data_IF_352923006916
#
_entry.id   IF_352923006916
#
_cell.length_a   1.000
_cell.length_b   1.000
_cell.length_c   1.000
_cell.angle_alpha   90.00
_cell.angle_beta   90.00
_cell.angle_gamma   90.00
#
_symmetry.space_group_name_H-M   'P 1'
#
loop_
_entity.id
_entity.type
_entity.pdbx_description
1 polymer ?
#
# COMPACT_ATOMS: atom_id res chain seq x y z
N UNK A 1 3.14 20.29 12.40
CA UNK A 1 3.26 19.81 11.11
C UNK A 1 4.31 19.15 9.98
N UNK A 2 5.57 19.92 10.53
CA UNK A 2 6.72 19.50 9.79
C UNK A 2 7.33 18.03 10.48
N UNK A 3 6.91 17.96 11.80
CA UNK A 3 7.63 16.79 12.84
C UNK A 3 6.88 15.67 12.67
N UNK A 4 5.37 15.92 12.64
CA UNK A 4 4.37 14.44 12.06
C UNK A 4 4.73 14.12 10.48
N UNK A 5 4.86 14.67 9.77
CA UNK A 5 5.64 14.02 8.39
C UNK A 5 7.05 13.53 8.85
N UNK A 6 7.51 13.86 8.84
CA UNK A 6 9.22 13.41 9.67
C UNK A 6 8.65 11.99 10.70
N UNK A 7 8.13 12.09 11.66
CA UNK A 7 7.55 10.93 12.62
C UNK A 7 7.10 10.00 11.32
N UNK A 8 6.31 10.25 10.55
CA UNK A 8 5.66 9.01 9.75
C UNK A 8 6.71 8.64 8.64
N UNK A 9 7.61 9.23 8.17
CA UNK A 9 8.57 9.09 6.78
C UNK A 9 9.99 8.80 7.22
N UNK A 10 10.53 9.08 9.24
CA UNK A 10 11.58 8.69 9.51
C UNK A 10 11.80 7.44 9.60
N UNK A 11 11.19 6.43 10.31
CA UNK A 11 10.87 5.28 10.24
C UNK A 11 11.29 4.14 8.93
N UNK A 12 10.61 4.41 7.90
CA UNK A 12 11.23 3.98 6.46
C UNK A 12 12.06 4.45 6.05
N UNK A 13 12.86 5.76 6.00
CA UNK A 13 14.40 6.01 5.29
C UNK A 13 15.25 5.26 6.45
N UNK A 14 15.28 4.82 8.04
CA UNK A 14 15.89 4.78 9.01
C UNK A 14 16.00 3.05 8.72
N UNK A 15 14.69 2.56 8.27
CA UNK A 15 15.30 0.83 8.23
C UNK A 15 15.63 1.09 6.29
N UNK A 16 15.95 2.03 5.96
CA UNK A 16 16.07 1.71 4.53
C UNK A 16 17.67 2.04 4.47
N UNK A 17 18.55 2.75 4.80
CA UNK A 17 19.56 3.19 5.41
C UNK A 17 20.20 2.14 6.19
N UNK A 18 19.58 1.51 7.52
CA UNK A 18 20.15 0.39 8.01
C UNK A 18 20.70 -0.85 7.34
N UNK A 19 19.05 -1.14 6.46
CA UNK A 19 19.54 -2.05 5.03
C UNK A 19 20.67 -1.81 4.10
N UNK A 20 20.84 -0.41 3.84
CA UNK A 20 21.82 -0.74 2.97
C UNK A 20 23.28 -0.39 3.54
N UNK A 21 23.38 0.05 4.63
CA UNK A 21 24.38 0.10 5.48
C UNK A 21 25.28 -1.32 5.91
N UNK A 22 24.04 -2.19 6.29
CA UNK A 22 24.34 -3.51 6.21
C UNK A 22 24.43 -4.51 4.86
N UNK A 23 23.57 -4.40 3.74
CA UNK A 23 23.63 -4.44 2.58
C UNK A 23 25.04 -4.64 1.93
N UNK A 24 25.97 -3.28 2.33
CA UNK A 24 27.06 -3.01 1.61
C UNK A 24 28.31 -3.67 2.51
N UNK A 25 28.20 -3.80 3.38
CA UNK A 25 29.10 -4.78 4.36
C UNK A 25 28.87 -6.03 4.21
N UNK A 26 27.33 -7.07 4.29
CA UNK A 26 27.40 -8.61 4.39
C UNK A 26 27.49 -9.16 3.09
N UNK A 27 26.74 -8.46 2.39
CA UNK A 27 25.71 -9.01 0.99
C UNK A 27 25.35 -9.56 0.96
N UNK A 28 24.71 -10.42 1.45
CA UNK A 28 23.88 -11.28 2.25
C UNK A 28 23.30 -11.64 0.76
N UNK A 29 22.63 -13.10 1.12
CA UNK A 29 22.07 -13.90 -0.18
C UNK A 29 20.39 -13.73 0.21
N UNK A 30 19.63 -12.27 -0.78
CA UNK A 30 18.27 -12.13 -0.53
C UNK A 30 17.46 -13.44 -0.98
N UNK A 31 17.82 -14.23 -1.53
CA UNK A 31 17.03 -15.54 -2.62
C UNK A 31 16.04 -16.47 -1.36
N UNK A 32 17.02 -16.27 -0.72
CA UNK A 32 16.37 -17.59 0.55
C UNK A 32 15.07 -16.56 1.81
N UNK A 33 15.97 -15.10 1.81
CA UNK A 33 14.78 -14.49 2.55
C UNK A 33 13.61 -14.30 1.53
N UNK A 34 13.63 -13.94 0.23
CA UNK A 34 12.57 -13.59 -0.71
C UNK A 34 11.99 -14.40 -0.95
N UNK A 35 11.91 -15.69 -1.47
CA UNK A 35 11.16 -17.10 -1.03
C UNK A 35 10.68 -17.36 0.13
N UNK A 36 10.92 -17.16 1.32
CA UNK A 36 10.60 -16.63 2.83
C UNK A 36 9.10 -16.23 3.12
N UNK A 37 9.56 -14.68 2.35
CA UNK A 37 8.84 -13.70 2.22
C UNK A 37 7.31 -14.19 1.42
N UNK A 38 7.82 -14.30 -0.09
CA UNK A 38 6.69 -14.10 -1.12
C UNK A 38 6.09 -15.57 -0.76
N UNK A 39 6.30 -17.08 -0.44
CA UNK A 39 5.91 -18.30 0.02
C UNK A 39 5.33 -18.47 1.56
N UNK A 40 5.44 -17.95 2.26
CA UNK A 40 4.79 -17.52 3.28
C UNK A 40 4.04 -17.02 4.23
N UNK A 41 5.36 -15.63 4.08
CA UNK A 41 4.68 -14.67 5.16
C UNK A 41 3.69 -13.50 4.35
N UNK A 42 3.82 -13.45 3.26
CA UNK A 42 2.88 -12.80 2.53
C UNK A 42 1.16 -13.63 2.50
N UNK A 43 1.06 -15.17 1.99
CA UNK A 43 0.58 -15.77 2.19
C UNK A 43 -0.41 -15.93 3.68
N UNK A 44 0.32 -15.84 4.47
CA UNK A 44 0.35 -15.68 5.94
C UNK A 44 -0.71 -13.75 6.29
N UNK A 45 0.26 -13.34 5.87
CA UNK A 45 -0.32 -12.20 5.84
C UNK A 45 -1.59 -11.68 5.31
N UNK A 46 -1.63 -12.33 3.90
CA UNK A 46 -3.25 -12.31 3.58
C UNK A 46 -3.96 -12.86 3.94
N UNK A 47 -4.14 -14.31 4.74
CA UNK A 47 -4.67 -14.79 5.12
C UNK A 47 -5.21 -14.40 6.73
N UNK A 48 -4.47 -13.42 7.69
CA UNK A 48 -4.23 -13.27 8.90
C UNK A 48 -5.63 -11.88 8.74
N UNK A 49 -5.69 -11.33 7.19
CA UNK A 49 -6.19 -10.20 7.20
C UNK A 49 -7.86 -10.30 6.96
N UNK A 50 -7.48 -11.98 6.38
CA UNK A 50 -8.73 -12.17 5.62
C UNK A 50 -9.90 -12.74 6.99
N UNK A 51 -9.17 -13.62 8.11
CA UNK A 51 -9.44 -14.12 9.42
C UNK A 51 -10.10 -13.16 10.50
N UNK A 52 -9.01 -11.92 10.44
CA UNK A 52 -8.80 -10.94 11.40
C UNK A 52 -10.32 -9.60 11.22
N UNK A 53 -11.01 -10.04 9.88
CA UNK A 53 -12.11 -8.87 9.63
C UNK A 53 -13.76 -9.31 8.92
N UNK A 54 -14.45 -9.75 9.70
CA UNK A 54 -15.90 -9.48 9.30
C UNK A 54 -16.08 -8.59 8.29
N UNK A 55 -16.28 -8.82 6.84
CA UNK A 55 -16.49 -7.94 5.93
C UNK A 55 -17.90 -8.01 5.84
N UNK A 56 -19.04 -6.77 5.96
CA UNK A 56 -20.29 -6.87 5.11
C UNK A 56 -19.92 -6.53 3.50
N UNK A 57 -20.00 -7.67 3.28
CA UNK A 57 -19.94 -7.71 1.23
C UNK A 57 -20.37 -6.43 1.09
N UNK A 58 -22.15 -5.96 1.54
CA UNK A 58 -22.88 -5.37 0.90
C UNK A 58 -22.33 -3.99 1.50
N UNK A 59 -21.82 -3.47 2.48
CA UNK A 59 -21.02 -2.35 2.80
C UNK A 59 -20.38 -2.00 2.25
N UNK A 60 -19.32 -3.12 1.58
CA UNK A 60 -18.33 -2.68 0.78
C UNK A 60 -17.75 -2.77 -0.46
N UNK A 61 -19.46 -3.11 -1.07
CA UNK A 61 -19.92 -3.46 -2.56
C UNK A 61 -19.04 -2.37 -3.56
N UNK A 62 -19.33 -1.40 -3.14
CA UNK A 62 -19.91 0.16 -3.42
C UNK A 62 -17.69 0.55 -3.85
N UNK A 63 -17.47 0.30 -2.16
CA UNK A 63 -16.11 0.67 -2.18
C UNK A 63 -15.09 -0.13 -3.30
N UNK A 64 -15.25 -1.46 -3.12
CA UNK A 64 -14.74 -2.34 -3.93
C UNK A 64 -14.88 -2.28 -5.64
N UNK A 65 -15.99 -1.47 -5.79
CA UNK A 65 -16.23 -1.55 -7.59
C UNK A 65 -15.09 -0.06 -7.58
N UNK A 66 -15.42 0.70 -6.54
CA UNK A 66 -14.26 1.88 -7.06
C UNK A 66 -12.67 1.69 -7.34
N UNK A 67 -12.40 0.53 -6.33
CA UNK A 67 -11.06 0.17 -6.02
C UNK A 67 -10.61 -0.95 -7.18
N UNK A 68 -11.29 -1.40 -7.41
CA UNK A 68 -11.48 -2.19 -9.00
C UNK A 68 -10.95 -0.97 -9.95
N UNK A 69 -12.27 -0.40 -10.59
CA UNK A 69 -12.23 0.72 -11.38
C UNK A 69 -10.91 1.78 -11.26
N UNK A 70 -10.09 1.88 -10.10
CA UNK A 70 -9.00 2.92 -10.12
C UNK A 70 -7.89 2.17 -10.13
N UNK A 71 -7.46 0.61 -9.89
CA UNK A 71 -6.73 -0.59 -10.48
C UNK A 71 -6.80 -0.72 -11.85
N UNK A 72 -7.63 -0.88 -12.35
CA UNK A 72 -7.67 -1.71 -13.77
C UNK A 72 -7.49 -0.23 -14.78
N UNK A 73 -8.21 1.26 -14.13
CA UNK A 73 -8.23 2.05 -14.86
C UNK A 73 -6.79 2.44 -14.65
N UNK A 74 -5.94 2.33 -13.86
CA UNK A 74 -4.48 3.09 -14.04
C UNK A 74 -3.60 2.51 -14.81
N UNK A 75 -3.82 0.56 -14.66
CA UNK A 75 -3.01 0.07 -15.11
C UNK A 75 -3.42 -0.01 -16.91
N UNK A 76 -4.64 0.40 -17.38
CA UNK A 76 -5.15 0.60 -18.77
C UNK A 76 -4.50 2.15 -19.12
N UNK A 77 -4.39 3.25 -18.48
CA UNK A 77 -3.51 4.32 -18.64
C UNK A 77 -2.11 4.21 -18.52
N UNK A 78 -1.79 3.56 -17.86
CA UNK A 78 -0.20 3.05 -17.80
C UNK A 78 0.37 2.41 -18.63
N UNK A 79 -0.83 1.31 -19.17
CA UNK A 79 0.24 0.50 -20.25
C UNK A 79 0.57 1.35 -22.07
N UNK A 80 -0.39 2.56 -22.46
CA UNK A 80 0.21 3.31 -23.22
C UNK A 80 1.46 4.42 -23.40
N UNK A 81 1.47 4.55 -22.11
CA UNK A 81 2.80 5.41 -21.05
C UNK A 81 4.10 4.74 -21.32
N UNK A 82 3.70 2.89 -20.46
CA UNK A 82 4.99 2.40 -21.00
C UNK A 82 5.42 1.69 -21.89
N UNK A 83 4.52 1.99 -23.09
CA UNK A 83 4.48 1.19 -24.42
C UNK A 83 5.23 2.82 -25.31
N UNK A 84 5.13 3.58 -25.15
CA UNK A 84 5.44 5.02 -25.58
C UNK A 84 7.05 5.38 -25.11
N UNK A 85 7.11 4.63 -23.97
CA UNK A 85 8.40 5.47 -23.14
C UNK A 85 9.39 4.34 -23.40
N UNK A 86 9.35 2.82 -23.63
CA UNK A 86 9.73 1.88 -24.27
C UNK A 86 10.06 0.53 -23.03
N UNK A 87 9.16 1.38 -21.76
CA UNK A 87 9.55 0.67 -21.13
C UNK A 87 8.55 -1.04 -20.82
N UNK A 88 9.21 -2.28 -19.96
CA UNK A 88 8.64 -3.34 -20.26
C UNK A 88 7.01 -3.41 -19.21
N UNK A 89 6.20 -3.31 -19.73
CA UNK A 89 4.92 -3.44 -19.11
C UNK A 89 4.54 -3.75 -17.66
N UNK A 90 5.72 -4.95 -17.58
CA UNK A 90 5.38 -6.09 -16.65
C UNK A 90 6.41 -5.73 -15.38
N UNK A 91 7.09 -3.84 -15.77
CA UNK A 91 7.73 -3.77 -14.65
C UNK A 91 6.97 -2.54 -14.10
N UNK A 92 6.58 -1.44 -15.22
CA UNK A 92 5.89 -0.62 -14.88
C UNK A 92 4.04 -0.05 -14.39
N UNK A 93 3.37 -1.52 -14.48
CA UNK A 93 2.07 -1.49 -14.35
C UNK A 93 1.88 -1.91 -13.08
N UNK A 94 2.67 -3.08 -12.48
CA UNK A 94 2.18 -3.28 -11.45
C UNK A 94 2.16 -2.23 -10.03
N UNK A 95 3.31 -1.66 -9.82
CA UNK A 95 3.76 0.01 -8.82
C UNK A 95 2.81 0.44 -9.49
N UNK A 96 1.51 1.09 -10.60
CA UNK A 96 0.75 1.68 -10.87
C UNK A 96 -0.54 1.38 -10.44
N UNK A 97 -0.65 0.09 -10.94
CA UNK A 97 -1.84 -0.49 -10.27
C UNK A 97 -2.05 -0.81 -8.90
N UNK A 98 -1.02 -0.67 -7.58
CA UNK A 98 -1.02 -1.66 -6.89
C UNK A 98 -0.10 -0.73 -6.20
N UNK A 99 -0.86 0.86 -5.62
CA UNK A 99 0.00 1.12 -4.83
C UNK A 99 0.07 1.00 -3.48
N UNK A 100 0.75 1.64 -2.32
CA UNK A 100 0.45 1.91 -1.04
C UNK A 100 -0.16 2.77 0.07
N UNK A 101 -1.74 2.69 -0.79
CA UNK A 101 -2.87 3.33 -0.99
C UNK A 101 -3.03 3.15 0.52
N UNK A 102 -3.04 2.17 1.48
CA UNK A 102 -2.66 1.76 2.81
C UNK A 102 -2.14 2.69 3.55
N UNK A 103 -0.91 2.82 3.47
CA UNK A 103 0.09 3.04 4.71
C UNK A 103 0.62 4.46 4.27
N UNK A 104 0.76 4.80 2.73
CA UNK A 104 0.52 6.36 2.40
C UNK A 104 -0.67 7.07 2.34
N UNK A 105 -1.78 6.52 1.58
CA UNK A 105 -2.91 7.31 1.52
C UNK A 105 -3.92 7.36 2.83
N UNK A 106 -3.83 6.91 3.80
CA UNK A 106 -4.71 6.85 4.70
C UNK A 106 -3.68 8.09 5.68
N UNK A 107 -2.50 7.98 5.52
CA UNK A 107 -1.90 9.19 6.18
C UNK A 107 -2.41 10.53 5.57
N UNK A 108 -2.13 10.43 4.23
CA UNK A 108 -2.81 11.61 3.60
C UNK A 108 -4.19 12.23 3.77
N UNK A 109 -4.66 10.83 3.41
CA UNK A 109 -6.21 11.75 3.89
C UNK A 109 -6.79 12.00 4.93
N UNK A 110 -6.13 11.16 6.70
CA UNK A 110 -5.83 11.97 7.99
C UNK A 110 -5.39 13.24 7.74
N UNK A 111 -4.62 13.54 7.04
CA UNK A 111 -3.78 14.62 7.15
C UNK A 111 -4.50 16.06 6.51
N UNK A 112 -5.02 15.40 5.13
CA UNK A 112 -5.56 16.31 4.40
C UNK A 112 -7.43 16.68 5.22
N UNK A 113 -7.86 16.16 5.57
CA UNK A 113 -9.24 15.79 6.11
C UNK A 113 -9.86 15.62 7.49
N UNK A 114 -8.32 15.72 8.08
CA UNK A 114 -7.99 15.25 9.74
C UNK A 114 -9.19 15.78 10.89
N UNK A 115 -9.78 17.11 10.52
CA UNK A 115 -10.98 17.47 11.42
C UNK A 115 -12.32 17.19 10.81
N UNK A 116 -12.09 16.90 9.33
CA UNK A 116 -13.15 16.61 8.77
C UNK A 116 -13.83 15.40 9.14
N UNK A 117 -12.79 14.10 9.56
CA UNK A 117 -12.91 12.76 9.78
C UNK A 117 -13.49 12.64 11.54
N UNK A 118 -13.48 13.96 11.99
CA UNK A 118 -13.32 13.87 13.70
C UNK A 118 -14.73 14.86 14.14
N UNK A 119 -15.13 15.67 12.95
CA UNK A 119 -16.67 16.16 13.40
C UNK A 119 -17.54 15.07 12.25
N UNK A 120 -17.45 14.39 10.97
CA UNK A 120 -18.13 13.78 10.32
C UNK A 120 -18.56 12.64 11.08
N UNK A 121 -19.79 12.51 11.70
CA UNK A 121 -20.63 11.22 11.97
C UNK A 121 -20.42 10.11 10.90
N UNK A 122 -20.45 10.43 10.16
CA UNK A 122 -20.58 9.36 8.93
C UNK A 122 -19.39 8.15 8.94
N UNK A 123 -18.26 8.05 9.84
CA UNK A 123 -18.11 6.43 9.85
C UNK A 123 -17.82 6.15 11.02
N UNK A 124 -18.60 7.36 11.98
CA UNK A 124 -18.80 5.99 13.89
C UNK A 124 -20.12 5.49 13.78
N UNK A 125 -21.10 5.35 12.82
CA UNK A 125 -22.26 4.79 13.01
C UNK A 125 -22.74 3.60 12.21
N UNK A 126 -21.55 2.66 11.89
CA UNK A 126 -22.06 1.58 11.34
C UNK A 126 -20.43 0.25 12.30
N UNK A 127 -20.87 0.70 13.80
CA UNK A 127 -20.51 -0.14 14.48
C UNK A 127 -21.42 -0.73 15.43
N UNK A 128 -22.52 -1.81 15.46
CA UNK A 128 -23.17 -1.76 16.97
C UNK A 128 -21.63 -2.43 18.22
#
# INVERSE_FOLDING_TARGET
>A
MLVQIVSIVFPVCAVIAVGCLYGRKHRPDMLATNQVNMGIFVPTLIFSVLASKSVDLAEVQMIALGGLVIVLGSGLLGWPIARRLGYAPKTLLPPMMFKNAGNMGLLLLLFALGVLLNTAPVLARSAP
#
